data_IF_668626967646
#
_entry.id   IF_668626967646
#
_cell.length_a   1.000
_cell.length_b   1.000
_cell.length_c   1.000
_cell.angle_alpha   90.00
_cell.angle_beta   90.00
_cell.angle_gamma   90.00
#
_symmetry.space_group_name_H-M   'P 1'
#
loop_
_entity.id
_entity.type
_entity.pdbx_description
1 polymer ?
#
# COMPACT_ATOMS: atom_id res chain seq x y z
N UNK A 1 19.84 0.03 -20.12
CA UNK A 1 18.69 -0.66 -19.20
C UNK A 1 17.69 0.16 -18.59
N UNK A 2 16.86 0.58 -19.33
CA UNK A 2 15.89 1.68 -18.55
C UNK A 2 15.13 1.46 -17.37
N UNK A 3 15.64 1.47 -15.97
CA UNK A 3 15.07 1.52 -14.75
C UNK A 3 13.49 2.61 -15.04
N UNK A 4 12.11 1.30 -14.94
CA UNK A 4 10.93 1.80 -15.34
C UNK A 4 10.58 2.67 -13.60
N UNK A 5 10.38 4.05 -13.77
CA UNK A 5 10.34 5.10 -12.69
C UNK A 5 8.16 3.88 -12.30
N UNK A 6 7.88 3.84 -11.52
CA UNK A 6 6.41 3.29 -11.33
C UNK A 6 5.79 4.97 -11.08
N UNK A 7 4.35 4.82 -12.15
CA UNK A 7 3.49 5.44 -12.64
C UNK A 7 2.15 5.78 -11.55
N UNK A 8 1.87 7.38 -10.91
CA UNK A 8 0.55 7.19 -10.19
C UNK A 8 -0.26 6.55 -10.89
N UNK A 9 -0.77 6.00 -11.57
CA UNK A 9 -1.51 5.47 -12.00
C UNK A 9 -1.21 3.40 -11.49
N UNK A 10 0.02 2.87 -11.87
CA UNK A 10 0.37 1.80 -10.97
C UNK A 10 -0.05 1.95 -9.52
N UNK A 11 0.34 2.48 -8.87
CA UNK A 11 0.06 3.01 -7.41
C UNK A 11 -1.66 3.07 -7.17
N UNK A 12 -2.13 3.66 -8.04
CA UNK A 12 -3.97 3.60 -8.03
C UNK A 12 -4.54 2.00 -8.39
N UNK A 13 -3.93 1.80 -9.36
CA UNK A 13 -4.13 0.24 -9.26
C UNK A 13 -3.66 -0.63 -8.19
N UNK A 14 -2.97 -0.69 -7.37
CA UNK A 14 -2.59 -1.40 -6.55
C UNK A 14 -3.50 -0.95 -4.94
N UNK A 15 -3.87 0.08 -4.89
CA UNK A 15 -4.93 0.67 -4.07
C UNK A 15 -6.26 0.13 -4.35
N UNK A 16 -6.39 0.09 -5.67
CA UNK A 16 -7.95 -0.20 -6.20
C UNK A 16 -7.36 -2.38 -5.46
N UNK A 17 -7.04 -2.99 -6.16
CA UNK A 17 -6.51 -4.59 -5.79
C UNK A 17 -6.92 -4.23 -4.39
N UNK A 18 -6.09 -3.62 -3.37
CA UNK A 18 -6.52 -3.90 -1.73
C UNK A 18 -7.79 -3.61 -1.30
N UNK A 19 -8.47 -2.45 -1.99
CA UNK A 19 -9.71 -2.40 -1.86
C UNK A 19 -10.92 -3.71 -2.39
N UNK A 20 -10.21 -3.92 -3.13
CA UNK A 20 -11.48 -5.17 -3.58
C UNK A 20 -11.31 -6.67 -2.98
N UNK A 21 -9.58 -6.62 -2.64
CA UNK A 21 -9.81 -7.99 -1.64
C UNK A 21 -10.04 -7.76 -0.16
N UNK A 22 -10.32 -6.67 0.11
CA UNK A 22 -10.71 -6.15 1.94
C UNK A 22 -11.84 -5.78 1.82
N UNK A 23 -13.00 -5.29 0.90
CA UNK A 23 -14.29 -4.70 1.12
C UNK A 23 -14.80 -6.19 1.64
N UNK A 24 -15.26 -6.85 1.25
CA UNK A 24 -15.84 -8.19 1.82
C UNK A 24 -15.70 -8.49 3.37
N UNK A 25 -14.16 -8.14 3.81
CA UNK A 25 -14.11 -8.46 5.30
C UNK A 25 -14.36 -6.98 6.34
N UNK A 26 -14.60 -5.84 5.43
CA UNK A 26 -15.26 -4.99 6.75
C UNK A 26 -15.98 -4.80 7.68
N UNK A 27 -16.23 -5.45 8.92
CA UNK A 27 -16.79 -5.15 9.81
C UNK A 27 -17.07 -6.41 9.83
N UNK A 28 -16.79 -7.28 9.42
CA UNK A 28 -17.01 -8.71 9.78
C UNK A 28 -15.99 -9.55 11.01
N UNK A 29 -16.61 -10.16 11.21
CA UNK A 29 -15.47 -11.58 12.50
C UNK A 29 -14.28 -12.15 11.87
N UNK A 30 -14.81 -12.00 10.54
CA UNK A 30 -13.59 -13.06 9.82
C UNK A 30 -12.48 -11.92 9.38
N UNK A 31 -13.27 -10.47 9.15
CA UNK A 31 -12.13 -9.70 9.24
C UNK A 31 -11.18 -9.58 10.58
N UNK A 32 -11.72 -9.08 11.27
CA UNK A 32 -11.64 -8.39 13.00
C UNK A 32 -10.99 -10.25 13.48
N UNK A 33 -10.69 -11.29 12.83
CA UNK A 33 -9.84 -12.72 13.50
C UNK A 33 -8.22 -12.05 13.69
N UNK A 34 -8.08 -12.19 15.01
CA UNK A 34 -6.41 -12.29 15.33
C UNK A 34 -5.39 -13.28 14.76
N UNK A 35 -4.16 -13.19 14.11
CA UNK A 35 -3.67 -14.00 13.75
C UNK A 35 -2.23 -14.02 14.32
N UNK A 36 -1.40 -13.25 14.01
CA UNK A 36 0.11 -13.63 14.22
C UNK A 36 0.54 -11.97 14.74
N UNK A 37 2.09 -11.52 15.56
CA UNK A 37 2.63 -10.49 15.25
C UNK A 37 3.18 -9.76 14.19
N UNK A 38 2.60 -8.65 13.74
CA UNK A 38 3.55 -8.34 12.65
C UNK A 38 4.94 -7.52 12.86
N UNK A 39 5.02 -6.94 11.82
CA UNK A 39 6.83 -6.88 12.22
C UNK A 39 6.89 -5.60 13.27
N UNK A 40 6.09 -4.84 13.14
CA UNK A 40 5.19 -3.79 14.20
C UNK A 40 5.52 -3.70 15.74
N UNK A 41 5.02 -5.32 15.81
CA UNK A 41 5.08 -5.93 17.12
C UNK A 41 3.29 -5.64 17.75
N UNK A 42 2.72 -5.26 16.90
CA UNK A 42 1.14 -5.67 17.05
C UNK A 42 0.39 -6.19 16.52
N UNK A 43 -0.46 -6.89 16.70
CA UNK A 43 -1.18 -8.40 16.51
C UNK A 43 -1.84 -8.08 15.27
N UNK A 44 -1.69 -8.57 14.13
CA UNK A 44 -2.74 -8.51 13.00
C UNK A 44 -3.63 -9.23 12.90
N UNK A 45 -4.37 -8.34 12.31
CA UNK A 45 -6.12 -9.34 11.73
C UNK A 45 -5.87 -9.59 10.49
N UNK A 46 -6.92 -10.49 10.06
CA UNK A 46 -7.11 -11.03 9.27
C UNK A 46 -7.55 -10.11 8.01
N UNK A 47 -7.33 -8.98 7.97
CA UNK A 47 -7.91 -7.99 7.43
C UNK A 47 -6.48 -7.51 6.44
N UNK A 48 -5.76 -6.94 7.58
CA UNK A 48 -4.24 -6.43 7.98
C UNK A 48 -3.26 -7.59 6.64
N UNK A 49 -3.70 -8.96 6.90
CA UNK A 49 -2.80 -10.17 6.44
C UNK A 49 -3.78 -10.02 5.07
N UNK A 50 -4.78 -9.65 4.45
CA UNK A 50 -5.44 -9.75 3.34
C UNK A 50 -4.63 -8.56 2.29
N UNK A 51 -4.87 -7.53 2.70
CA UNK A 51 -4.36 -6.56 2.18
C UNK A 51 -3.10 -6.39 1.58
N UNK A 52 -2.07 -6.67 2.76
CA UNK A 52 -0.37 -6.99 2.41
C UNK A 52 -0.40 -7.85 1.64
N UNK A 53 -1.09 -9.01 1.47
CA UNK A 53 -1.07 -10.79 0.53
C UNK A 53 -1.58 -9.64 -0.48
N UNK A 54 -2.29 -8.78 -0.86
CA UNK A 54 -2.80 -8.38 -2.19
C UNK A 54 -2.01 -7.26 -3.02
N UNK A 55 -1.14 -6.80 -2.24
CA UNK A 55 0.20 -5.77 -2.45
C UNK A 55 1.48 -6.47 -2.69
N UNK A 56 1.77 -7.55 -2.04
CA UNK A 56 2.53 -8.49 -2.54
C UNK A 56 2.53 -9.32 -3.76
N UNK A 57 1.25 -10.00 -4.01
CA UNK A 57 0.39 -10.46 -4.90
C UNK A 57 0.35 -9.31 -6.08
N UNK A 58 0.44 -8.69 -6.28
CA UNK A 58 0.01 -7.38 -7.23
C UNK A 58 1.79 -6.69 -7.80
N UNK A 59 2.51 -6.56 -6.98
CA UNK A 59 3.70 -6.55 -7.16
C UNK A 59 4.75 -7.73 -7.63
N UNK A 60 4.31 -9.17 -7.75
CA UNK A 60 4.51 -10.06 -7.79
C UNK A 60 4.08 -10.42 -9.33
N UNK A 61 3.07 -10.11 -9.94
CA UNK A 61 2.45 -10.58 -10.93
C UNK A 61 2.95 -9.54 -11.63
N UNK A 62 3.07 -8.59 -11.59
CA UNK A 62 3.44 -7.68 -12.47
C UNK A 62 4.70 -7.38 -12.84
N UNK A 63 5.82 -8.77 -12.27
CA UNK A 63 6.95 -8.73 -11.88
C UNK A 63 7.90 -7.84 -11.48
N UNK A 64 7.43 -6.81 -10.53
CA UNK A 64 8.33 -5.32 -10.41
C UNK A 64 9.31 -5.90 -9.41
N UNK A 65 10.37 -5.05 -9.54
CA UNK A 65 11.98 -5.54 -9.24
C UNK A 65 11.73 -4.49 -7.78
N UNK A 66 11.51 -4.46 -6.34
CA UNK A 66 11.44 -3.35 -5.52
C UNK A 66 11.66 -3.62 -4.43
N UNK A 67 11.92 -2.52 -3.60
CA UNK A 67 12.18 -2.81 -1.76
C UNK A 67 10.80 -2.37 -1.44
N UNK A 68 9.81 -3.00 -0.65
CA UNK A 68 8.71 -2.67 -0.14
C UNK A 68 8.90 -2.83 1.58
N UNK A 69 8.60 -1.40 1.80
CA UNK A 69 8.36 -1.65 3.63
C UNK A 69 7.35 -1.12 3.70
N UNK A 70 6.72 -2.63 4.86
CA UNK A 70 5.15 -1.99 5.49
C UNK A 70 5.39 -2.66 6.87
N UNK A 71 3.92 -2.20 7.81
CA UNK A 71 3.90 -2.72 8.77
C UNK A 71 3.98 -4.32 9.21
N UNK A 72 3.34 -4.58 8.42
CA UNK A 72 3.30 -6.29 8.94
C UNK A 72 4.58 -6.96 8.74
N UNK A 73 5.19 -6.62 7.29
CA UNK A 73 6.22 -7.51 7.14
C UNK A 73 7.61 -6.75 7.23
N UNK A 74 7.78 -5.44 7.68
CA UNK A 74 9.01 -4.59 7.59
C UNK A 74 9.51 -4.60 6.35
N UNK A 75 10.55 -4.95 6.25
CA UNK A 75 11.48 -4.60 4.56
C UNK A 75 11.48 -6.43 4.06
N UNK A 76 10.64 -6.23 2.45
CA UNK A 76 11.18 -7.08 1.72
C UNK A 76 11.23 -6.93 0.38
N UNK A 77 12.38 -7.31 -0.35
CA UNK A 77 12.39 -7.27 -1.73
C UNK A 77 11.76 -7.74 -2.27
N UNK A 78 10.67 -7.41 -3.41
CA UNK A 78 9.69 -8.34 -4.40
C UNK A 78 10.97 -8.33 -5.55
N UNK A 79 10.66 -9.55 -6.23
CA UNK A 79 11.66 -9.55 -7.65
C UNK A 79 12.98 -9.82 -7.27
N UNK A 80 13.96 -9.16 -8.19
CA UNK A 80 15.55 -9.85 -8.59
C UNK A 80 15.56 -7.85 -7.39
N UNK A 81 16.70 -8.93 -6.27
CA UNK A 81 16.74 -8.07 -5.37
C UNK A 81 17.81 -7.13 -5.85
N UNK A 82 19.31 -7.29 -6.50
CA UNK A 82 19.94 -7.21 -7.33
C UNK A 82 19.15 -5.55 -8.09
N UNK A 83 18.77 -5.82 -9.01
CA UNK A 83 17.86 -5.12 -9.99
C UNK A 83 16.86 -3.75 -8.89
N UNK A 84 16.47 -4.24 -7.53
CA UNK A 84 15.49 -3.14 -6.94
C UNK A 84 16.65 -2.23 -6.17
N UNK A 85 17.78 -2.67 -6.09
CA UNK A 85 18.65 -2.43 -4.95
C UNK A 85 19.07 -1.41 -5.86
N UNK A 86 19.84 -1.51 -7.21
CA UNK A 86 19.88 -0.66 -8.32
C UNK A 86 19.20 0.51 -8.81
N UNK A 87 17.94 -0.07 -8.70
CA UNK A 87 17.18 1.07 -9.10
C UNK A 87 16.69 1.88 -7.95
N UNK A 88 17.29 1.69 -6.85
CA UNK A 88 16.67 2.55 -5.69
C UNK A 88 15.19 3.06 -5.49
N UNK A 89 14.20 1.86 -5.97
CA UNK A 89 13.12 1.86 -6.14
C UNK A 89 12.91 1.55 -4.83
N UNK A 90 11.12 2.05 -3.91
CA UNK A 90 11.04 1.86 -2.69
C UNK A 90 9.53 2.13 -2.49
N UNK A 91 8.71 1.16 -1.66
CA UNK A 91 7.40 1.20 -1.71
C UNK A 91 7.05 1.25 -0.59
N UNK A 92 6.82 2.30 0.07
CA UNK A 92 6.06 2.23 1.46
C UNK A 92 5.01 2.58 1.51
N UNK A 93 4.12 1.51 2.75
CA UNK A 93 2.94 0.89 2.40
C UNK A 93 2.25 1.00 4.01
N UNK A 94 1.12 1.55 4.26
CA UNK A 94 0.37 0.81 4.98
C UNK A 94 -1.31 -0.05 4.63
N UNK A 95 -0.74 -0.99 4.94
CA UNK A 95 -1.88 -1.94 3.90
C UNK A 95 -3.56 -1.53 4.14
N UNK A 96 -3.50 -1.31 5.41
CA UNK A 96 -4.52 -0.91 6.30
C UNK A 96 -4.33 0.46 7.51
N UNK A 97 -4.30 1.15 7.32
CA UNK A 97 -4.48 2.57 8.46
C UNK A 97 -6.23 2.33 8.75
N UNK A 98 -5.90 2.46 10.31
CA UNK A 98 -7.23 1.98 10.68
C UNK A 98 -7.91 0.96 10.72
N UNK A 99 -6.97 -0.29 11.12
CA UNK A 99 -7.02 -1.34 11.13
C UNK A 99 -8.83 -2.08 12.44
N UNK A 100 -8.62 -1.38 13.60
CA UNK A 100 -9.39 -1.35 14.48
C UNK A 100 -10.98 -0.87 13.88
N UNK A 101 -10.51 0.30 13.30
CA UNK A 101 -11.55 1.01 12.52
C UNK A 101 -12.34 -0.06 12.11
N UNK A 102 -11.56 -0.55 10.51
CA UNK A 102 -12.08 -1.08 9.22
C UNK A 102 -12.32 -2.44 10.01
N UNK A 103 -12.06 -3.40 10.90
CA UNK A 103 -12.45 -4.51 12.04
C UNK A 103 -13.86 -4.46 12.16
N UNK A 104 -14.04 -3.62 13.02
CA UNK A 104 -15.46 -3.03 13.82
C UNK A 104 -16.57 -2.47 12.83
N UNK A 105 -16.11 -2.32 11.19
CA UNK A 105 -17.00 -1.61 10.30
C UNK A 105 -17.17 0.23 10.16
N UNK A 106 -16.24 0.62 11.37
CA UNK A 106 -16.35 1.85 11.62
C UNK A 106 -15.39 2.48 10.06
N UNK A 107 -15.79 3.74 9.19
CA UNK A 107 -15.64 4.28 8.40
C UNK A 107 -15.20 4.94 7.69
N UNK A 108 -13.40 4.77 8.89
CA UNK A 108 -12.31 5.63 8.86
C UNK A 108 -10.90 4.59 8.75
N UNK A 109 -10.83 4.16 7.64
CA UNK A 109 -9.69 3.42 7.18
C UNK A 109 -9.56 3.51 5.42
N UNK A 110 -8.26 3.38 5.33
CA UNK A 110 -7.55 3.55 4.26
C UNK A 110 -6.32 2.41 4.19
N UNK A 111 -6.31 2.24 2.62
CA UNK A 111 -4.96 2.06 2.12
C UNK A 111 -3.73 2.61 2.22
N UNK A 112 -2.55 3.14 2.37
CA UNK A 112 -1.70 4.15 1.70
C UNK A 112 -0.30 4.05 2.17
N UNK A 113 0.14 4.34 0.32
CA UNK A 113 1.31 3.77 -0.60
C UNK A 113 1.89 4.82 -1.00
N UNK A 114 3.11 5.29 -0.42
CA UNK A 114 4.05 5.99 -0.70
C UNK A 114 5.49 5.28 -2.06
N UNK A 115 5.53 5.80 -2.96
CA UNK A 115 6.95 5.52 -4.11
C UNK A 115 8.05 6.89 -3.74
N UNK A 116 8.99 5.97 -3.68
CA UNK A 116 10.28 6.49 -3.70
C UNK A 116 11.58 6.38 -5.02
N UNK A 117 12.32 7.20 -4.65
CA UNK A 117 13.55 6.51 -5.52
C UNK A 117 14.83 6.85 -4.60
N UNK A 118 15.18 6.37 -3.49
CA UNK A 118 16.02 6.41 -2.77
C UNK A 118 15.75 6.07 -1.61
N UNK A 119 16.51 6.58 -0.60
CA UNK A 119 15.82 6.27 1.13
C UNK A 119 15.40 6.73 2.49
N UNK A 120 15.20 8.39 1.66
CA UNK A 120 15.03 9.28 3.06
C UNK A 120 13.60 9.65 2.35
N UNK A 121 13.06 10.51 3.04
CA UNK A 121 11.34 10.97 2.26
C UNK A 121 11.39 11.88 1.27
N UNK A 122 12.69 12.60 1.49
CA UNK A 122 12.59 13.64 0.66
C UNK A 122 12.89 12.97 -0.77
N UNK A 123 12.88 11.92 -1.30
CA UNK A 123 12.76 11.16 -2.22
C UNK A 123 11.49 10.43 -2.75
N UNK A 124 10.30 10.45 -1.79
CA UNK A 124 9.22 10.20 -2.47
C UNK A 124 9.01 11.33 -3.44
N UNK A 125 8.83 10.52 -4.88
CA UNK A 125 8.30 11.54 -5.93
C UNK A 125 6.78 11.03 -5.99
N UNK A 126 5.74 10.13 -5.34
CA UNK A 126 4.46 10.04 -5.93
C UNK A 126 3.63 9.47 -4.22
N UNK A 127 2.69 9.43 -4.24
CA UNK A 127 1.84 8.97 -3.04
C UNK A 127 -0.18 9.02 -3.56
N UNK A 128 -0.21 7.56 -2.86
CA UNK A 128 -1.90 7.14 -2.96
C UNK A 128 -2.34 6.51 -1.99
N UNK A 129 -3.68 7.07 -1.22
CA UNK A 129 -4.51 7.12 -0.26
C UNK A 129 -5.79 6.87 -0.86
N UNK A 130 -6.12 5.36 -0.47
CA UNK A 130 -7.61 5.20 -1.07
C UNK A 130 -8.17 4.61 0.14
N UNK A 131 -9.65 5.57 0.54
CA UNK A 131 -10.09 5.23 1.76
C UNK A 131 -11.47 4.24 1.34
N UNK A 132 -10.91 3.54 2.30
CA UNK A 132 -11.30 1.50 2.20
C UNK A 132 -13.24 2.53 2.44
N UNK A 133 -14.15 2.81 2.60
CA UNK A 133 -15.54 2.80 2.69
C UNK A 133 -15.97 4.10 1.83
N UNK A 134 -15.38 5.18 1.35
CA UNK A 134 -15.91 6.34 0.18
C UNK A 134 -15.20 5.86 -0.87
N UNK A 135 -14.17 4.91 -1.27
CA UNK A 135 -13.36 5.11 -2.17
C UNK A 135 -12.91 6.14 -2.50
N UNK A 136 -12.90 7.61 -2.14
CA UNK A 136 -12.17 8.72 -2.32
C UNK A 136 -11.04 8.25 -2.45
N UNK A 137 -10.03 8.58 -3.73
CA UNK A 137 -8.66 8.30 -4.18
C UNK A 137 -8.40 10.08 -3.83
N UNK A 138 -7.14 10.12 -3.20
CA UNK A 138 -6.32 11.04 -3.03
C UNK A 138 -4.93 10.77 -3.61
N UNK A 139 -4.72 11.53 -4.27
CA UNK A 139 -2.99 11.30 -5.01
C UNK A 139 -2.54 12.66 -5.19
N UNK A 140 -0.73 12.14 -5.07
CA UNK A 140 -0.10 13.64 -5.51
C UNK A 140 1.16 12.84 -6.12
N UNK A 141 1.74 13.72 -6.74
CA UNK A 141 3.14 13.39 -7.41
C UNK A 141 3.98 14.88 -7.42
N UNK A 142 5.13 14.63 -6.94
CA UNK A 142 6.23 15.43 -6.68
C UNK A 142 6.39 16.78 -7.98
N UNK A 143 6.03 17.67 -7.29
CA UNK A 143 5.85 19.19 -8.29
C UNK A 143 4.38 19.10 -9.17
N UNK A 144 4.16 18.49 -9.16
CA UNK A 144 2.61 18.39 -9.71
C UNK A 144 0.81 18.80 -8.72
N UNK A 145 1.32 19.04 -7.62
CA UNK A 145 0.25 19.21 -6.21
C UNK A 145 -0.28 17.75 -6.46
N UNK A 146 -1.47 18.11 -5.22
CA UNK A 146 -1.99 16.83 -5.03
C UNK A 146 -4.36 16.98 -5.33
N UNK A 147 -4.44 15.74 -5.87
CA UNK A 147 -6.08 15.46 -6.34
C UNK A 147 -6.71 14.78 -5.40
N UNK A 148 -7.86 14.92 -5.22
CA UNK A 148 -9.13 14.39 -4.95
C UNK A 148 -9.88 13.77 -5.60
N UNK A 149 -9.99 12.60 -6.04
CA UNK A 149 -11.10 12.03 -6.82
C UNK A 149 -11.10 12.60 -8.15
N UNK A 150 -9.52 13.36 -8.85
CA UNK A 150 -9.57 14.20 -9.77
C UNK A 150 -9.14 15.49 -10.07
N UNK A 151 -10.27 16.06 -8.91
CA UNK A 151 -9.99 17.47 -8.38
C UNK A 151 -8.99 17.87 -7.64
N UNK A 152 -8.11 19.21 -7.69
CA UNK A 152 -7.05 19.77 -7.25
C UNK A 152 -7.53 20.23 -5.94
N UNK A 153 -6.30 19.58 -5.03
CA UNK A 153 -6.51 20.31 -3.53
C UNK A 153 -5.35 21.22 -3.19
#
# INVERSE_FOLDING_TARGET
>A
MIYIELSIDFLKQMAYEVYEAVNPLLGTEKGAKKLKIGAGGDISMNIDTTAENAIIHFLEEKKINILLISEEIGEKFIGDKSKAIKSQNVLIVDPIDGSNNAARGIPYSSVSIAYAIGKSTKDITKAVILNLNTRDLYLAEKGKGALLNGKKI
#
